data_IF_611720535688
#
_entry.id   IF_611720535688
#
_cell.length_a   1.000
_cell.length_b   1.000
_cell.length_c   1.000
_cell.angle_alpha   90.00
_cell.angle_beta   90.00
_cell.angle_gamma   90.00
#
_symmetry.space_group_name_H-M   'P 1'
#
loop_
_entity.id
_entity.type
_entity.pdbx_description
1 polymer ?
#
# COMPACT_ATOMS: atom_id res chain seq x y z
N UNK A 1 8.08 12.70 -4.48
CA UNK A 1 9.42 13.25 -3.14
C UNK A 1 8.47 13.88 -2.07
N UNK A 2 7.11 14.83 -2.71
CA UNK A 2 6.34 15.59 -1.46
C UNK A 2 5.88 14.97 -0.62
N UNK A 3 5.08 13.54 -1.05
CA UNK A 3 4.40 12.46 -0.40
C UNK A 3 5.04 11.85 0.35
N UNK A 4 6.66 11.23 0.13
CA UNK A 4 7.49 10.62 0.59
C UNK A 4 7.65 11.34 1.69
N UNK A 5 7.88 12.91 1.60
CA UNK A 5 8.36 13.41 2.98
C UNK A 5 7.03 13.44 3.88
N UNK A 6 5.91 13.80 3.23
CA UNK A 6 4.75 13.70 4.50
C UNK A 6 4.57 11.99 4.97
N UNK A 7 5.27 11.16 4.47
CA UNK A 7 5.22 9.98 4.66
C UNK A 7 6.61 9.35 6.15
N UNK A 8 7.71 10.28 5.80
CA UNK A 8 8.73 10.23 6.76
C UNK A 8 9.21 11.57 7.02
N UNK A 9 8.57 12.49 7.66
CA UNK A 9 9.02 13.66 8.05
C UNK A 9 10.37 13.86 8.37
N UNK A 10 11.06 12.74 9.16
CA UNK A 10 12.35 12.80 9.78
C UNK A 10 13.41 12.48 9.06
N UNK A 11 13.35 12.05 7.64
CA UNK A 11 14.49 11.35 6.52
C UNK A 11 15.10 12.32 6.28
N UNK A 12 16.02 12.30 5.89
CA UNK A 12 16.75 13.14 5.36
C UNK A 12 17.26 13.07 3.84
N UNK A 13 16.61 11.83 3.07
CA UNK A 13 16.59 11.35 2.29
C UNK A 13 14.59 11.50 1.90
N UNK A 14 14.66 12.24 0.71
CA UNK A 14 13.09 12.13 0.62
C UNK A 14 12.70 11.34 -0.98
N UNK A 15 13.68 11.26 -1.63
CA UNK A 15 13.54 10.13 -2.75
C UNK A 15 13.24 8.61 -2.46
N UNK A 16 12.62 8.25 -2.76
CA UNK A 16 12.33 6.28 -2.40
C UNK A 16 13.10 5.64 -3.86
N UNK A 17 12.75 6.13 -4.97
CA UNK A 17 12.67 5.57 -6.07
C UNK A 17 14.58 6.42 -6.70
N UNK A 18 14.68 5.49 -7.51
CA UNK A 18 16.41 5.39 -7.72
C UNK A 18 16.19 6.44 -9.10
N UNK A 19 14.72 6.81 -9.53
CA UNK A 19 15.20 7.79 -10.87
C UNK A 19 14.44 9.27 -10.26
N UNK A 20 14.12 9.14 -9.10
CA UNK A 20 13.64 10.23 -8.11
C UNK A 20 14.80 11.11 -7.52
N UNK A 21 15.23 12.07 -9.00
CA UNK A 21 16.28 13.15 -8.15
C UNK A 21 15.86 14.06 -6.94
N UNK A 22 16.87 13.93 -6.13
CA UNK A 22 16.44 14.49 -4.33
C UNK A 22 17.76 15.30 -4.16
N UNK A 23 17.47 16.67 -4.77
CA UNK A 23 18.75 17.54 -4.63
C UNK A 23 19.23 17.55 -3.69
N UNK A 24 18.39 17.46 -2.58
CA UNK A 24 18.82 17.72 -1.13
C UNK A 24 19.21 16.71 -0.38
N UNK A 25 19.23 15.41 -0.40
CA UNK A 25 19.69 14.55 -0.42
C UNK A 25 21.22 14.30 -1.61
N UNK A 26 21.48 15.02 -2.38
CA UNK A 26 22.72 15.50 -2.89
C UNK A 26 23.56 15.73 -2.36
N UNK A 27 23.33 17.54 -1.70
CA UNK A 27 23.99 17.92 -1.13
C UNK A 27 24.26 17.60 0.45
N UNK A 28 23.43 16.96 1.24
CA UNK A 28 23.87 15.90 2.23
C UNK A 28 24.87 15.29 2.19
N UNK A 29 24.93 14.18 1.43
CA UNK A 29 26.18 13.53 0.83
C UNK A 29 27.28 14.21 0.10
N UNK A 30 27.17 15.74 -0.90
CA UNK A 30 28.37 15.91 -0.92
C UNK A 30 28.84 16.64 0.55
N UNK A 31 28.59 17.33 1.43
CA UNK A 31 28.58 17.90 2.62
C UNK A 31 29.38 16.68 3.79
N UNK A 32 28.60 15.58 3.73
CA UNK A 32 29.15 14.65 4.51
C UNK A 32 30.62 14.08 4.29
N UNK A 33 30.66 13.94 2.84
CA UNK A 33 31.98 13.63 2.11
C UNK A 33 33.42 14.45 2.93
N UNK A 34 32.92 15.93 3.15
CA UNK A 34 33.50 16.68 3.79
C UNK A 34 33.43 16.71 5.39
N UNK A 35 33.11 15.96 5.70
CA UNK A 35 32.73 16.06 7.44
C UNK A 35 31.64 17.18 7.63
N UNK A 36 31.01 17.46 6.87
CA UNK A 36 30.29 19.03 7.06
C UNK A 36 29.20 18.29 7.35
N UNK A 37 28.65 17.37 6.83
CA UNK A 37 27.20 17.29 7.54
C UNK A 37 27.21 15.57 7.90
N UNK A 38 26.49 14.93 9.01
CA UNK A 38 26.00 13.85 9.75
C UNK A 38 24.85 13.57 9.23
N UNK A 39 24.45 12.40 8.46
CA UNK A 39 23.04 11.92 8.54
C UNK A 39 22.84 11.17 9.33
N UNK A 40 21.27 11.69 10.31
CA UNK A 40 20.73 10.80 11.55
C UNK A 40 20.14 10.31 11.18
N UNK A 41 19.02 10.13 10.32
CA UNK A 41 18.01 9.07 9.79
C UNK A 41 17.30 9.10 8.12
N UNK A 42 17.82 7.84 7.90
CA UNK A 42 16.88 7.38 6.57
C UNK A 42 15.78 7.03 6.58
N UNK A 43 14.90 6.98 5.54
CA UNK A 43 13.65 6.12 5.64
C UNK A 43 14.04 4.79 5.52
N UNK A 44 13.85 3.36 5.86
CA UNK A 44 13.69 2.14 5.76
C UNK A 44 13.25 1.88 4.61
N UNK A 45 13.53 1.23 3.27
CA UNK A 45 13.58 1.01 2.55
C UNK A 45 12.66 -0.21 2.61
N UNK A 46 11.41 -1.03 2.71
CA UNK A 46 11.19 -2.53 2.27
C UNK A 46 12.00 -3.09 1.72
N UNK A 47 12.53 -4.22 1.94
CA UNK A 47 13.35 -5.08 1.11
C UNK A 47 12.36 -5.94 1.36
N UNK A 48 11.48 -6.67 -0.04
CA UNK A 48 11.07 -8.17 -0.39
C UNK A 48 12.24 -8.92 -0.99
N UNK A 49 12.35 -9.75 0.15
CA UNK A 49 13.06 -11.11 0.04
C UNK A 49 12.04 -12.39 0.06
N UNK A 50 11.82 -12.92 -0.93
CA UNK A 50 11.40 -14.12 -1.32
C UNK A 50 11.43 -15.38 -0.95
N UNK A 51 10.88 -15.71 0.52
CA UNK A 51 10.91 -16.80 1.45
C UNK A 51 9.63 -17.69 1.48
N UNK A 52 9.95 -18.49 0.35
CA UNK A 52 8.77 -19.20 0.39
C UNK A 52 8.23 -19.82 2.28
N UNK A 53 7.12 -19.97 2.01
CA UNK A 53 6.49 -20.52 3.62
C UNK A 53 6.81 -19.67 4.98
N UNK A 54 7.03 -18.47 4.82
CA UNK A 54 7.30 -17.74 6.45
C UNK A 54 5.82 -17.47 6.57
N UNK A 55 5.51 -17.85 7.88
CA UNK A 55 4.65 -17.33 8.87
C UNK A 55 4.57 -15.85 8.72
N UNK A 56 3.68 -15.00 8.36
CA UNK A 56 3.44 -13.89 9.07
C UNK A 56 4.20 -13.43 10.98
N UNK A 57 4.99 -12.70 10.87
CA UNK A 57 5.31 -12.55 12.53
C UNK A 57 5.76 -10.80 12.91
N UNK A 58 6.03 -10.25 13.90
CA UNK A 58 5.70 -9.50 14.62
C UNK A 58 6.94 -8.05 13.35
N UNK A 59 8.30 -9.02 13.17
CA UNK A 59 9.04 -7.97 12.50
C UNK A 59 8.03 -7.81 10.82
N UNK A 60 7.38 -8.52 10.02
CA UNK A 60 6.58 -8.41 8.87
C UNK A 60 5.85 -7.23 9.23
N UNK A 61 5.06 -7.78 10.53
CA UNK A 61 4.01 -6.37 10.47
C UNK A 61 4.53 -5.17 10.89
N UNK A 62 5.69 -4.78 11.52
CA UNK A 62 6.27 -3.69 11.25
C UNK A 62 6.81 -2.48 10.56
N UNK A 63 7.58 -3.92 9.73
CA UNK A 63 7.89 -3.12 8.22
C UNK A 63 7.02 -2.58 7.42
N UNK A 64 5.96 -3.48 7.50
CA UNK A 64 4.39 -3.41 6.95
C UNK A 64 3.38 -1.63 7.33
N UNK A 65 3.79 -1.56 8.73
CA UNK A 65 3.18 -0.55 9.62
C UNK A 65 3.71 0.47 9.26
N UNK A 66 5.08 0.41 9.24
CA UNK A 66 6.22 1.64 8.98
C UNK A 66 5.91 1.70 7.62
N UNK A 67 5.40 1.13 6.14
CA UNK A 67 5.47 1.43 5.07
C UNK A 67 4.00 1.19 4.71
N UNK A 68 3.55 1.11 5.03
CA UNK A 68 1.41 1.47 5.20
C UNK A 68 1.24 2.07 4.24
N UNK A 69 1.77 3.53 3.82
CA UNK A 69 1.43 4.06 2.31
C UNK A 69 2.34 3.43 1.05
N UNK A 70 3.31 2.73 1.32
CA UNK A 70 4.07 2.15 0.41
C UNK A 70 3.44 0.80 -0.12
N UNK A 71 2.67 0.04 1.11
CA UNK A 71 1.86 -1.39 1.12
C UNK A 71 0.92 -1.00 0.53
N UNK A 72 -0.08 -0.07 0.35
CA UNK A 72 -1.38 0.32 -0.12
C UNK A 72 -1.30 1.25 -1.21
N UNK A 73 -0.08 1.44 -1.88
CA UNK A 73 0.00 1.82 -3.44
C UNK A 73 0.11 0.63 -4.16
N UNK A 74 0.91 -0.33 -3.89
CA UNK A 74 1.33 -1.22 -3.66
C UNK A 74 -0.10 -1.96 -4.03
N UNK A 75 -0.91 -2.29 -3.20
CA UNK A 75 -2.12 -3.01 -3.62
C UNK A 75 -2.94 -2.31 -4.20
N UNK A 76 -2.67 -1.20 -4.98
CA UNK A 76 -3.56 -0.82 -5.86
C UNK A 76 -2.96 -0.68 -6.94
N UNK A 77 -1.65 -0.65 -7.19
CA UNK A 77 -0.70 -1.08 -8.33
C UNK A 77 -1.12 -2.64 -9.32
N UNK A 78 -1.15 -3.35 -8.13
CA UNK A 78 -0.91 -4.85 -8.39
C UNK A 78 -2.66 -5.11 -7.87
N UNK A 79 -3.05 -4.91 -7.35
CA UNK A 79 -4.32 -5.98 -7.05
C UNK A 79 -5.81 -4.97 -7.59
N UNK A 80 -5.92 -3.78 -7.41
CA UNK A 80 -6.98 -3.07 -7.85
C UNK A 80 -6.94 -2.77 -9.05
N UNK A 81 -5.56 -2.13 -9.22
CA UNK A 81 -5.90 -1.70 -11.18
C UNK A 81 -6.09 -3.11 -12.28
N UNK A 82 -5.24 -3.94 -11.76
CA UNK A 82 -5.51 -5.01 -12.77
C UNK A 82 -7.05 -5.82 -12.59
N UNK A 83 -7.77 -5.54 -11.94
CA UNK A 83 -9.05 -6.13 -11.53
C UNK A 83 -9.80 -5.34 -12.40
N UNK A 84 -9.68 -3.89 -11.67
CA UNK A 84 -10.36 -2.81 -12.95
C UNK A 84 -9.90 -2.74 -14.43
N UNK A 85 -9.05 -3.25 -14.77
CA UNK A 85 -9.23 -2.98 -16.06
C UNK A 85 -9.49 -4.42 -17.01
N UNK A 86 -9.85 -5.78 -16.20
CA UNK A 86 -10.51 -6.85 -16.74
C UNK A 86 -11.88 -6.76 -16.59
N UNK A 87 -12.35 -5.63 -15.39
CA UNK A 87 -13.82 -5.49 -15.94
C UNK A 87 -14.40 -4.69 -16.61
N UNK A 88 -13.13 -3.44 -16.75
CA UNK A 88 -13.74 -2.73 -17.44
C UNK A 88 -13.88 -3.01 -19.09
N UNK A 89 -12.56 -4.25 -19.41
CA UNK A 89 -13.02 -4.71 -20.68
C UNK A 89 -13.79 -5.77 -20.80
N UNK A 90 -14.02 -6.27 -19.69
CA UNK A 90 -15.38 -6.97 -20.02
C UNK A 90 -16.83 -6.69 -19.90
N UNK A 91 -16.95 -5.10 -19.41
CA UNK A 91 -18.11 -4.30 -19.55
C UNK A 91 -18.24 -3.23 -20.99
N UNK A 92 -17.78 -3.65 -21.65
CA UNK A 92 -17.72 -3.16 -23.15
C UNK A 92 -17.60 -1.58 -23.19
N UNK A 93 -17.16 -0.92 -22.25
CA UNK A 93 -17.18 0.79 -22.47
C UNK A 93 -18.41 1.57 -21.49
N UNK A 94 -18.82 0.64 -20.45
CA UNK A 94 -19.91 1.63 -19.99
C UNK A 94 -19.72 2.77 -19.00
N UNK A 95 -20.24 3.67 -19.05
CA UNK A 95 -19.91 4.41 -18.36
C UNK A 95 -20.02 4.86 -17.22
N UNK A 96 -20.03 3.67 -16.65
CA UNK A 96 -19.81 3.77 -14.76
C UNK A 96 -18.46 3.47 -14.73
N UNK A 97 -17.47 3.09 -15.77
CA UNK A 97 -15.64 2.97 -15.64
C UNK A 97 -15.28 4.36 -15.80
N UNK A 98 -16.09 5.29 -16.47
CA UNK A 98 -15.84 6.88 -16.88
C UNK A 98 -15.49 7.04 -15.17
N UNK A 99 -13.68 7.85 -14.97
CA UNK A 99 -13.32 8.24 -13.81
C UNK A 99 -13.97 7.35 -12.66
N UNK A 100 -14.37 6.19 -12.98
CA UNK A 100 -14.25 4.97 -11.39
C UNK A 100 -12.74 4.84 -11.09
N UNK A 101 -11.98 4.59 -11.46
CA UNK A 101 -10.32 4.65 -11.20
C UNK A 101 -9.97 5.40 -9.90
N UNK A 102 -10.71 6.66 -10.27
CA UNK A 102 -10.38 8.07 -8.80
C UNK A 102 -11.10 7.35 -7.51
N UNK A 103 -12.23 7.38 -7.85
CA UNK A 103 -13.04 6.92 -6.65
C UNK A 103 -12.72 5.46 -5.80
N UNK A 104 -12.31 4.37 -6.78
CA UNK A 104 -11.36 3.15 -6.04
C UNK A 104 -9.98 3.62 -5.38
N UNK A 105 -9.42 4.39 -5.40
CA UNK A 105 -8.33 4.88 -5.10
C UNK A 105 -8.64 5.83 -3.82
N UNK A 106 -9.54 6.87 -3.70
CA UNK A 106 -9.56 7.92 -2.50
C UNK A 106 -9.64 7.35 -1.20
N UNK A 107 -9.87 7.78 -0.79
CA UNK A 107 -10.28 7.52 1.09
C UNK A 107 -11.62 7.88 0.83
N UNK A 108 -12.98 7.12 1.31
CA UNK A 108 -14.12 7.19 1.27
C UNK A 108 -14.52 8.26 2.18
N UNK A 109 -13.59 8.82 3.25
CA UNK A 109 -14.08 10.16 3.96
C UNK A 109 -13.57 11.49 2.70
N UNK A 110 -12.77 11.39 1.45
CA UNK A 110 -12.77 12.36 0.60
C UNK A 110 -13.55 12.33 -0.73
N UNK A 111 -14.61 11.70 -0.36
CA UNK A 111 -15.57 11.13 -1.06
C UNK A 111 -16.84 12.19 -1.16
N UNK A 112 -17.46 13.09 -1.91
CA UNK A 112 -18.78 13.63 -1.90
C UNK A 112 -20.03 12.81 -1.90
N UNK A 113 -20.94 12.55 -1.91
CA UNK A 113 -22.26 12.08 -1.94
C UNK A 113 -22.55 11.34 -3.03
N UNK A 114 -22.23 12.15 -4.57
CA UNK A 114 -22.40 11.79 -5.73
C UNK A 114 -21.35 10.88 -6.12
N UNK A 115 -19.93 11.04 -5.68
CA UNK A 115 -19.04 9.90 -5.75
C UNK A 115 -18.86 8.87 -4.72
N UNK A 116 -19.42 8.55 -3.79
CA UNK A 116 -20.11 7.96 -2.87
C UNK A 116 -20.98 6.96 -3.81
N UNK A 117 -22.46 7.56 -3.94
CA UNK A 117 -23.40 6.49 -4.97
C UNK A 117 -22.95 6.22 -6.01
N UNK A 118 -22.10 6.72 -6.99
CA UNK A 118 -21.60 6.38 -8.04
C UNK A 118 -20.70 5.26 -7.64
N UNK A 119 -19.65 5.15 -6.46
CA UNK A 119 -18.67 3.66 -6.24
C UNK A 119 -19.61 2.92 -5.72
N UNK A 120 -20.72 3.32 -5.14
CA UNK A 120 -21.85 2.04 -4.86
C UNK A 120 -22.27 1.89 -6.02
N UNK A 121 -22.96 1.97 -7.31
CA UNK A 121 -23.62 1.58 -8.03
C UNK A 121 -22.27 0.51 -8.74
N UNK A 122 -21.13 1.06 -8.89
CA UNK A 122 -20.38 0.63 -9.72
C UNK A 122 -19.60 -0.74 -8.91
N UNK A 123 -19.44 -0.73 -7.56
CA UNK A 123 -19.54 -1.91 -6.48
C UNK A 123 -20.65 -2.66 -6.94
N UNK A 124 -21.78 -2.25 -6.74
CA UNK A 124 -22.80 -3.27 -6.74
C UNK A 124 -23.02 -4.28 -8.04
N UNK A 125 -22.64 -3.95 -9.11
CA UNK A 125 -22.50 -4.30 -10.36
C UNK A 125 -21.66 -5.34 -10.62
N UNK A 126 -20.39 -5.06 -9.59
CA UNK A 126 -18.95 -5.93 -9.88
C UNK A 126 -18.30 -6.23 -8.85
N UNK A 127 -18.75 -7.72 -8.89
CA UNK A 127 -18.32 -8.30 -7.50
C UNK A 127 -16.69 -8.65 -7.07
N UNK A 128 -15.87 -8.24 -8.13
CA UNK A 128 -14.68 -8.97 -8.05
C UNK A 128 -13.98 -7.23 -7.92
N UNK A 129 -14.46 -6.10 -8.23
CA UNK A 129 -14.39 -4.80 -7.98
C UNK A 129 -14.67 -4.44 -6.26
N UNK A 130 -15.52 -5.00 -6.26
CA UNK A 130 -16.33 -4.95 -4.69
C UNK A 130 -15.37 -5.57 -3.57
N UNK A 131 -14.89 -7.01 -3.98
CA UNK A 131 -14.23 -7.53 -3.19
C UNK A 131 -12.99 -7.01 -3.21
N UNK A 132 -11.89 -6.49 -3.82
CA UNK A 132 -10.71 -5.98 -4.07
C UNK A 132 -10.47 -4.22 -3.50
N UNK A 133 -12.11 -4.12 -3.20
CA UNK A 133 -11.85 -2.43 -2.82
C UNK A 133 -11.94 -3.04 -1.10
N UNK A 134 -13.28 -3.84 -1.00
CA UNK A 134 -13.44 -4.21 0.64
C UNK A 134 -11.99 -4.65 1.45
N UNK A 135 -11.31 -5.41 0.66
CA UNK A 135 -9.83 -6.42 1.52
C UNK A 135 -8.83 -4.61 1.41
N UNK A 136 -8.90 -3.75 0.37
CA UNK A 136 -7.85 -2.38 0.31
C UNK A 136 -8.76 -1.62 1.80
N UNK A 137 -9.78 -1.29 1.72
CA UNK A 137 -10.50 -1.17 3.11
C UNK A 137 -10.18 -1.67 4.83
N UNK A 138 -10.18 -3.03 4.27
CA UNK A 138 -9.87 -3.64 5.67
C UNK A 138 -8.54 -3.84 6.00
N UNK A 139 -7.98 -3.69 5.03
CA UNK A 139 -6.19 -3.31 4.88
C UNK A 139 -6.06 -2.22 5.71
N UNK A 140 -6.54 -0.76 5.67
CA UNK A 140 -6.82 0.27 5.63
C UNK A 140 -6.88 0.38 7.34
N UNK A 141 -7.58 -0.46 7.76
CA UNK A 141 -8.04 -0.42 9.03
C UNK A 141 -7.81 -1.23 9.69
N UNK A 142 -6.47 -1.97 9.44
CA UNK A 142 -5.52 -2.51 10.89
C UNK A 142 -4.65 -1.82 11.30
N UNK A 143 -3.78 -1.10 10.41
CA UNK A 143 -2.90 0.57 11.12
C UNK A 143 -4.05 1.26 11.15
N UNK A 144 -4.85 1.58 11.39
CA UNK A 144 -5.70 2.72 11.57
C UNK A 144 -6.32 3.00 12.75
N UNK A 145 -6.13 1.47 13.65
CA UNK A 145 -6.58 1.72 14.83
C UNK A 145 -5.53 2.07 16.09
N UNK A 146 -5.30 3.66 16.76
CA UNK A 146 -5.20 3.59 18.09
C UNK A 146 -5.23 2.37 19.19
N UNK A 147 -4.34 2.17 19.77
CA UNK A 147 -3.91 1.44 20.56
C UNK A 147 -4.48 0.49 20.30
N UNK A 148 -4.29 -0.77 19.47
CA UNK A 148 -4.31 -1.94 19.55
C UNK A 148 -2.56 -2.37 19.74
N UNK A 149 -2.62 -3.70 20.58
CA UNK A 149 -1.42 -4.26 20.90
C UNK A 149 -0.90 -4.90 19.44
N UNK A 150 0.10 -5.49 18.95
CA UNK A 150 0.79 -6.10 18.22
C UNK A 150 0.65 -7.01 17.74
N UNK A 151 0.11 -7.65 18.95
CA UNK A 151 -0.56 -9.65 18.69
C UNK A 151 -1.85 -9.13 17.98
N UNK A 152 -2.47 -8.43 18.35
CA UNK A 152 -4.09 -8.31 18.01
C UNK A 152 -3.57 -7.49 16.38
N UNK A 153 -2.86 -6.78 15.73
CA UNK A 153 -2.22 -6.31 14.57
C UNK A 153 -1.97 -7.74 13.76
N UNK A 154 -1.10 -7.86 14.54
CA UNK A 154 -0.88 -9.59 13.66
C UNK A 154 -1.62 -10.68 13.25
N UNK A 155 -2.48 -10.71 14.24
CA UNK A 155 -3.45 -11.51 13.79
C UNK A 155 -5.02 -10.86 12.91
N UNK A 156 -5.11 -10.20 13.28
CA UNK A 156 -5.75 -9.43 11.98
C UNK A 156 -4.93 -9.26 10.79
N UNK A 157 -3.85 -9.03 10.66
CA UNK A 157 -2.98 -9.37 9.13
C UNK A 157 -3.48 -10.63 8.59
N UNK A 158 -2.79 -11.51 9.63
CA UNK A 158 -2.48 -13.35 9.23
C UNK A 158 -4.00 -13.61 8.79
N UNK A 159 -5.54 -13.13 9.45
CA UNK A 159 -6.47 -13.68 8.63
C UNK A 159 -6.74 -12.52 7.88
N UNK A 160 -6.91 -11.44 7.35
CA UNK A 160 -6.77 -10.45 5.99
C UNK A 160 -5.90 -11.73 5.09
N UNK A 161 -4.86 -12.03 5.35
CA UNK A 161 -3.76 -12.75 3.93
C UNK A 161 -4.80 -14.38 4.31
N UNK A 162 -5.30 -14.59 4.65
CA UNK A 162 -6.08 -16.10 4.82
C UNK A 162 -7.20 -15.79 3.75
N UNK A 163 -8.22 -14.82 4.28
CA UNK A 163 -9.25 -14.44 3.55
C UNK A 163 -8.79 -14.08 2.19
N UNK A 164 -8.04 -13.43 1.86
CA UNK A 164 -7.51 -13.03 0.72
C UNK A 164 -6.60 -14.02 -0.51
N UNK A 165 -6.11 -14.53 0.06
CA UNK A 165 -5.74 -16.28 -0.31
C UNK A 165 -7.14 -17.36 -0.64
N UNK A 166 -8.24 -17.35 0.11
CA UNK A 166 -9.55 -18.10 0.12
C UNK A 166 -10.22 -17.18 -1.24
N UNK A 167 -10.07 -16.02 -1.56
CA UNK A 167 -11.17 -14.87 -2.34
C UNK A 167 -11.25 -15.54 -3.68
N UNK A 168 -10.18 -16.75 -4.15
CA UNK A 168 -10.14 -17.00 -6.00
C UNK A 168 -9.80 -15.41 -6.80
N UNK A 169 -9.56 -14.65 -6.16
CA UNK A 169 -8.99 -13.45 -7.47
C UNK A 169 -7.17 -13.53 -7.09
N UNK A 170 -6.21 -13.87 -8.33
CA UNK A 170 -5.46 -14.46 -8.49
C UNK A 170 -4.49 -12.90 -7.99
N UNK A 171 -4.54 -11.88 -7.93
CA UNK A 171 -3.60 -10.36 -7.93
C UNK A 171 -4.13 -10.27 -6.24
N UNK A 172 -5.08 -10.74 -6.19
CA UNK A 172 -5.63 -10.67 -4.19
C UNK A 172 -4.33 -11.47 -3.48
N UNK A 173 -4.42 -13.24 -3.76
CA UNK A 173 -3.35 -14.15 -3.28
C UNK A 173 -2.29 -13.67 -3.67
N UNK A 174 -1.69 -13.22 -4.53
CA UNK A 174 -0.52 -13.08 -5.22
C UNK A 174 0.26 -11.64 -4.22
N UNK A 175 -0.83 -10.84 -3.64
CA UNK A 175 -0.14 -9.65 -2.98
C UNK A 175 -0.67 -10.07 -1.41
N UNK A 176 -1.28 -11.07 -1.33
CA UNK A 176 -0.82 -11.51 0.32
C UNK A 176 0.16 -12.47 0.92
N UNK A 177 0.94 -13.11 -0.74
CA UNK A 177 1.61 -14.19 0.04
C UNK A 177 3.03 -12.90 -0.37
N UNK A 178 2.77 -11.39 -0.75
CA UNK A 178 3.64 -10.83 -0.70
C UNK A 178 4.36 -9.83 0.19
N UNK A 179 2.86 -9.72 1.01
CA UNK A 179 2.50 -9.69 2.54
C UNK A 179 3.61 -10.16 3.25
N UNK A 180 3.84 -11.29 3.14
CA UNK A 180 4.60 -12.39 3.83
C UNK A 180 6.24 -11.86 3.72
N UNK A 181 6.52 -11.92 3.13
CA UNK A 181 8.11 -11.38 2.47
C UNK A 181 8.39 -9.72 2.47
N UNK A 182 7.77 -8.65 3.01
CA UNK A 182 8.12 -7.28 4.02
C UNK A 182 9.28 -7.78 4.77
N UNK A 183 10.10 -7.19 4.66
CA UNK A 183 11.34 -7.13 5.79
C UNK A 183 11.57 -5.19 5.81
N UNK A 184 12.27 -5.22 7.22
CA UNK A 184 12.85 -3.78 7.03
C UNK A 184 14.08 -4.12 6.48
N UNK A 185 15.08 -2.93 5.92
CA UNK A 185 16.30 -2.82 5.54
C UNK A 185 17.00 -3.27 6.98
N UNK A 186 18.07 -3.89 6.94
CA UNK A 186 18.91 -3.71 8.15
C UNK A 186 19.92 -2.84 7.04
N UNK A 187 19.93 -1.81 7.96
CA UNK A 187 21.24 -0.94 7.70
C UNK A 187 22.43 -0.93 8.77
#
# INVERSE_FOLDING_TARGET
LHNNHHAFPTSAKFSIRRWEFDIGWLYIKLFSLFGLAKVNRVAPQPVIEPTPDSELNVENLQAIIVNRMHVLRDYTKQVTLPVFQTEKAMASGNAAFKRAKKLLIRKPTLLDANAMERLGNLLSEHDALKTVYEFREKLSEIWSGANVSNEKLLQQLKDWCHEAEASGIKSLEDFAERLRSYHLSTN
#
